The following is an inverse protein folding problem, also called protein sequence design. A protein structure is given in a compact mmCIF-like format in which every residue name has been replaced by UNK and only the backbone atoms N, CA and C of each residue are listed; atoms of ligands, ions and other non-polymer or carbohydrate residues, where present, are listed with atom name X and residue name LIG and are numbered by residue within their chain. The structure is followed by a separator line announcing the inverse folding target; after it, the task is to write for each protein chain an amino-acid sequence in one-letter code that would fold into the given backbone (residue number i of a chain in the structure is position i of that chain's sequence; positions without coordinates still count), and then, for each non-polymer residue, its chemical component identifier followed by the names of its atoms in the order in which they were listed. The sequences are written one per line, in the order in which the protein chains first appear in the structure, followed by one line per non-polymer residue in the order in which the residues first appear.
data_IF_687294606686
#
_entry.id   IF_687294606686
#
_cell.length_a   1.000
_cell.length_b   1.000
_cell.length_c   1.000
_cell.angle_alpha   90.00
_cell.angle_beta   90.00
_cell.angle_gamma   90.00
#
_symmetry.space_group_name_H-M   'P 1'
#
loop_
_entity.id
_entity.type
_entity.pdbx_description
1 polymer ?
#
# COMPACT_ATOMS: atom_id res chain seq x y z
N UNK A 1 -12.14 -16.42 34.86
CA UNK A 1 -11.00 -15.86 34.97
C UNK A 1 -10.37 -16.59 33.56
N UNK A 2 -10.68 -16.54 32.29
CA UNK A 2 -10.30 -17.02 31.05
C UNK A 2 -10.60 -15.87 30.34
N UNK A 3 -9.17 -15.82 29.84
CA UNK A 3 -8.86 -14.68 29.02
C UNK A 3 -8.71 -14.92 27.13
N UNK A 4 -9.40 -14.85 26.71
CA UNK A 4 -9.89 -14.79 25.16
C UNK A 4 -8.71 -14.03 24.17
N UNK A 5 -7.25 -15.09 23.74
CA UNK A 5 -6.45 -14.52 22.87
C UNK A 5 -6.93 -14.92 21.51
N UNK A 6 -7.43 -13.79 21.01
CA UNK A 6 -7.31 -14.02 19.55
C UNK A 6 -6.94 -12.74 19.07
N UNK A 7 -5.64 -12.33 18.52
CA UNK A 7 -5.22 -11.12 17.64
C UNK A 7 -5.33 -11.38 15.95
N UNK A 8 -5.97 -10.64 15.49
CA UNK A 8 -5.91 -10.50 14.30
C UNK A 8 -4.84 -8.86 13.65
N UNK A 9 -4.21 -9.33 13.10
CA UNK A 9 -3.55 -10.25 12.02
C UNK A 9 -4.10 -9.44 10.02
N UNK A 10 -4.15 -8.49 10.15
CA UNK A 10 -4.61 -7.83 8.85
C UNK A 10 -2.85 -7.73 7.74
N UNK A 11 -3.25 -7.79 6.78
CA UNK A 11 -1.88 -8.20 5.29
C UNK A 11 -2.37 -6.76 4.39
N UNK A 12 -1.84 -5.60 3.80
CA UNK A 12 -2.51 -5.13 2.67
C UNK A 12 -1.23 -4.40 1.73
N UNK A 13 -1.22 -5.31 0.83
CA UNK A 13 -0.73 -5.48 -0.32
C UNK A 13 -0.55 -4.55 -1.26
N UNK A 14 0.07 -3.74 -1.77
CA UNK A 14 -0.07 -2.65 -2.37
C UNK A 14 1.13 -2.35 -3.72
N UNK A 15 1.15 -1.92 -4.87
CA UNK A 15 1.66 -2.12 -5.77
C UNK A 15 2.13 -0.92 -6.71
N UNK A 16 3.32 -0.45 -6.55
CA UNK A 16 3.85 0.97 -6.83
C UNK A 16 5.26 0.46 -7.94
N UNK A 17 5.34 1.83 -8.87
CA UNK A 17 6.35 2.06 -9.91
C UNK A 17 6.53 3.84 -9.20
N UNK A 18 7.63 4.13 -8.97
CA UNK A 18 8.22 5.63 -8.58
C UNK A 18 7.38 6.64 -7.27
N UNK A 19 8.48 7.01 -6.45
CA UNK A 19 7.68 8.57 -5.39
C UNK A 19 8.76 9.97 -6.30
N UNK A 20 8.50 11.02 -6.16
CA UNK A 20 8.42 12.20 -5.61
C UNK A 20 7.83 12.89 -4.50
N UNK A 21 8.09 13.30 -3.52
CA UNK A 21 6.67 13.86 -2.54
C UNK A 21 7.15 15.01 -1.40
N UNK A 22 7.16 16.11 -2.29
CA UNK A 22 6.86 17.30 -1.30
C UNK A 22 5.33 18.12 -0.98
N UNK A 23 5.57 17.63 0.49
CA UNK A 23 4.34 18.33 1.02
C UNK A 23 4.08 19.54 1.31
N UNK A 24 3.15 20.91 0.98
CA UNK A 24 2.52 21.64 1.33
C UNK A 24 0.95 21.34 1.33
N UNK A 25 0.34 21.58 2.86
CA UNK A 25 -0.67 21.47 3.12
C UNK A 25 -1.34 22.71 2.42
N UNK A 26 -2.49 22.47 1.53
CA UNK A 26 -3.51 23.85 1.41
C UNK A 26 -4.93 22.70 1.07
N UNK A 27 -5.72 22.35 1.99
CA UNK A 27 -6.88 22.12 1.85
C UNK A 27 -8.00 23.14 1.22
N UNK A 28 -8.78 22.71 0.47
CA UNK A 28 -10.00 24.13 -0.34
C UNK A 28 -11.02 23.16 -0.33
N UNK A 29 -11.86 23.10 1.08
CA UNK A 29 -13.54 22.86 0.69
C UNK A 29 -14.41 23.77 -0.01
N UNK A 30 -14.98 22.74 -0.66
CA UNK A 30 -16.59 23.55 -1.07
C UNK A 30 -17.75 23.84 -0.30
N UNK A 31 -18.36 24.29 0.92
CA UNK A 31 -19.29 24.35 2.40
C UNK A 31 -20.36 23.45 1.44
N UNK A 32 -21.17 23.00 2.33
CA UNK A 32 -21.98 23.86 2.95
C UNK A 32 -21.83 23.54 5.17
N UNK A 33 -21.44 24.93 5.45
CA UNK A 33 -21.48 25.25 6.95
C UNK A 33 -20.31 24.04 7.78
N UNK A 34 -19.16 24.99 7.62
CA UNK A 34 -18.28 24.11 8.83
C UNK A 34 -18.14 23.02 9.64
N UNK A 35 -18.23 22.08 9.39
CA UNK A 35 -17.94 20.78 10.22
C UNK A 35 -16.95 20.17 10.14
N UNK A 36 -15.55 20.40 11.28
CA UNK A 36 -14.64 19.83 11.19
C UNK A 36 -14.69 18.21 10.96
N UNK A 37 -14.05 17.90 10.41
CA UNK A 37 -13.76 16.40 10.41
C UNK A 37 -13.33 15.51 11.71
N UNK A 38 -14.71 15.46 12.00
CA UNK A 38 -14.80 14.95 13.51
C UNK A 38 -14.04 13.13 14.15
N UNK A 39 -13.37 12.83 12.90
CA UNK A 39 -12.33 11.90 13.04
C UNK A 39 -10.56 12.16 12.60
N UNK A 40 -10.15 12.27 13.32
CA UNK A 40 -8.78 12.04 13.21
C UNK A 40 -8.33 11.01 12.22
N UNK A 41 -7.70 11.10 10.83
CA UNK A 41 -7.06 10.31 10.29
C UNK A 41 -5.97 9.16 11.32
N UNK A 42 -5.99 7.91 11.14
CA UNK A 42 -5.17 6.62 11.04
C UNK A 42 -4.16 6.90 10.32
N UNK A 43 -2.56 7.56 10.67
CA UNK A 43 -1.85 6.96 9.23
C UNK A 43 -1.24 5.70 9.37
N UNK A 44 -1.40 5.43 7.86
CA UNK A 44 -0.69 3.64 7.64
C UNK A 44 0.94 3.65 7.31
N UNK A 45 1.50 5.21 8.01
CA UNK A 45 3.10 5.42 7.84
C UNK A 45 3.42 4.21 8.60
N UNK A 46 4.75 3.42 8.10
CA UNK A 46 5.34 2.55 8.66
C UNK A 46 6.16 1.48 7.96
N UNK A 47 6.39 0.59 8.71
CA UNK A 47 7.32 -0.40 8.04
C UNK A 47 6.01 -1.40 7.01
N UNK A 48 6.29 -1.65 5.48
CA UNK A 48 5.04 -2.32 5.46
C UNK A 48 6.21 -3.43 4.68
N UNK A 49 5.67 -4.99 4.50
CA UNK A 49 6.31 -6.29 3.95
C UNK A 49 6.35 -5.68 2.22
N UNK A 50 7.39 -6.11 1.60
CA UNK A 50 7.49 -5.42 0.25
C UNK A 50 8.13 -6.76 -0.81
N UNK A 51 7.77 -6.94 -1.99
CA UNK A 51 8.05 -7.87 -2.67
C UNK A 51 8.02 -7.35 -4.24
N UNK A 52 9.27 -7.25 -4.36
CA UNK A 52 9.70 -6.84 -6.11
C UNK A 52 9.94 -7.65 -6.88
N UNK A 53 9.35 -7.29 -7.64
CA UNK A 53 9.40 -7.85 -9.29
C UNK A 53 8.12 -8.66 -9.27
N UNK A 54 7.27 -8.64 -8.41
CA UNK A 54 5.70 -9.60 -8.24
C UNK A 54 4.40 -8.67 -7.92
N UNK A 55 2.99 -8.75 -8.21
CA UNK A 55 2.47 -8.60 -8.38
C UNK A 55 1.45 -9.32 -7.90
N UNK A 56 1.38 -9.44 -6.91
CA UNK A 56 0.53 -10.89 -5.62
C UNK A 56 -1.11 -10.59 -5.62
N UNK A 57 -1.58 -11.15 -5.86
CA UNK A 57 -3.06 -11.38 -5.57
C UNK A 57 -2.82 -11.84 -3.63
N UNK A 58 -4.22 -11.70 -3.34
CA UNK A 58 -4.37 -12.56 -1.94
C UNK A 58 -4.37 -14.07 -1.79
N UNK A 59 -4.64 -14.58 -3.14
CA UNK A 59 -4.48 -16.01 -3.28
C UNK A 59 -3.22 -16.69 -3.25
N UNK A 60 -2.22 -15.36 -3.67
CA UNK A 60 -0.97 -15.88 -4.07
C UNK A 60 -0.27 -16.19 -2.35
N UNK A 61 -0.48 -15.66 -1.40
CA UNK A 61 -0.41 -15.87 -0.34
C UNK A 61 -0.66 -17.12 1.16
N UNK A 62 -1.90 -17.17 0.18
CA UNK A 62 -2.26 -18.44 0.98
C UNK A 62 -1.48 -20.35 0.24
N UNK A 63 -0.94 -19.76 -0.70
CA UNK A 63 -0.39 -20.87 -1.58
C UNK A 63 1.04 -21.23 -0.25
N UNK A 64 1.69 -20.53 0.35
CA UNK A 64 2.79 -20.49 0.38
C UNK A 64 4.44 -19.65 -0.35
N UNK A 65 3.56 -19.48 -1.67
CA UNK A 65 4.26 -19.32 -2.63
C UNK A 65 5.17 -18.00 -2.79
N UNK A 66 5.21 -17.11 -2.04
CA UNK A 66 5.71 -16.09 -1.93
C UNK A 66 7.27 -15.90 -1.57
N UNK A 67 8.36 -16.16 -1.93
CA UNK A 67 9.80 -15.92 -1.21
C UNK A 67 10.11 -14.47 -1.34
N UNK A 68 10.87 -14.16 -0.63
CA UNK A 68 11.79 -13.02 -0.55
C UNK A 68 10.84 -11.54 -0.31
N UNK A 69 10.05 -11.87 0.37
CA UNK A 69 9.64 -10.84 0.91
C UNK A 69 10.61 -9.58 1.96
N UNK A 70 10.66 -8.46 1.67
CA UNK A 70 11.99 -7.40 1.89
C UNK A 70 10.79 -6.37 3.22
N UNK A 71 11.35 -5.91 3.64
CA UNK A 71 10.63 -4.75 4.47
C UNK A 71 10.79 -3.43 4.16
N UNK A 72 9.77 -2.52 3.70
CA UNK A 72 9.84 -1.00 2.91
C UNK A 72 9.16 -0.15 3.95
N UNK A 73 10.08 1.35 4.15
CA UNK A 73 9.41 2.28 4.84
C UNK A 73 8.18 2.91 3.83
N UNK A 74 7.14 3.48 4.72
CA UNK A 74 5.84 3.85 3.69
C UNK A 74 5.44 4.91 4.66
N UNK A 75 5.64 6.50 3.74
CA UNK A 75 5.45 6.85 2.43
C UNK A 75 7.42 7.03 2.26
N UNK A 76 8.08 6.56 1.15
CA UNK A 76 9.18 6.15 0.70
C UNK A 76 8.82 5.71 -0.76
N UNK A 77 10.24 6.14 -1.80
CA UNK A 77 10.58 5.74 -2.99
C UNK A 77 11.61 4.77 -2.94
N UNK A 78 11.24 3.14 -2.96
CA UNK A 78 12.19 2.32 -3.10
C UNK A 78 13.29 2.61 -4.28
N UNK A 79 13.39 3.48 -4.94
CA UNK A 79 14.25 3.69 -6.06
C UNK A 79 15.33 3.67 -5.60
N UNK A 80 16.75 2.88 -5.58
CA UNK A 80 18.39 3.50 -5.18
C UNK A 80 18.07 2.91 -3.82
N UNK A 81 17.18 2.19 -3.03
CA UNK A 81 16.82 1.29 -2.10
C UNK A 81 17.60 0.20 -2.53
N UNK A 82 18.21 -0.39 -1.40
CA UNK A 82 19.10 -1.59 -0.86
C UNK A 82 18.01 -2.87 0.03
N UNK A 83 17.57 -3.90 -0.63
CA UNK A 83 16.28 -4.17 0.83
C UNK A 83 17.13 -5.62 1.01
N UNK A 84 18.35 -5.97 0.46
CA UNK A 84 18.78 -7.30 1.61
C UNK A 84 19.47 -8.23 -0.01
N UNK A 85 20.16 -9.36 0.39
CA UNK A 85 20.88 -10.00 -0.93
C UNK A 85 20.11 -10.81 -2.14
N UNK A 86 18.64 -11.18 -1.17
CA UNK A 86 17.46 -11.61 -1.99
C UNK A 86 16.77 -10.86 -2.65
N UNK A 87 16.49 -9.79 -2.61
CA UNK A 87 16.08 -8.65 -3.43
C UNK A 87 17.00 -7.81 -4.72
N UNK A 88 16.23 -8.25 -5.64
CA UNK A 88 17.07 -7.61 -7.07
C UNK A 88 18.75 -7.66 -6.81
N UNK A 89 18.81 -9.29 -6.75
CA UNK A 89 20.29 -9.46 -5.89
C UNK A 89 21.53 -8.76 -5.45
N UNK A 90 20.56 -8.09 -4.59
CA UNK A 90 21.38 -7.23 -3.33
C UNK A 90 22.01 -6.03 -4.14
N UNK A 91 21.11 -5.68 -5.19
CA UNK A 91 21.58 -3.87 -6.41
C UNK A 91 20.78 -2.98 -5.90
N UNK A 92 20.94 -2.10 -5.76
CA UNK A 92 20.03 -1.09 -5.76
C UNK A 92 18.91 -1.44 -6.91
N UNK A 93 17.41 -0.66 -5.92
CA UNK A 93 16.09 -1.29 -7.08
C UNK A 93 16.49 0.05 -7.85
N UNK A 94 15.87 -0.19 -9.38
CA UNK A 94 15.90 0.67 -10.31
C UNK A 94 14.26 1.66 -9.78
N UNK A 95 14.52 2.63 -10.78
CA UNK A 95 13.47 3.51 -10.80
C UNK A 95 12.09 2.73 -11.35
N UNK A 96 12.02 2.24 -12.58
CA UNK A 96 11.18 1.20 -13.26
C UNK A 96 11.02 0.11 -12.52
N UNK A 97 10.23 -0.76 -12.42
CA UNK A 97 9.53 -1.99 -12.15
C UNK A 97 7.80 -2.11 -11.30
N UNK A 98 7.79 -3.43 -11.13
CA UNK A 98 6.70 -3.92 -10.30
C UNK A 98 7.07 -4.25 -8.94
N UNK A 99 6.01 -3.76 -8.23
CA UNK A 99 6.30 -4.57 -6.29
C UNK A 99 4.77 -4.94 -5.84
N UNK A 100 4.76 -5.85 -4.88
CA UNK A 100 3.31 -5.80 -3.59
C UNK A 100 3.86 -5.27 -2.42
N UNK A 101 2.99 -4.53 -1.57
CA UNK A 101 3.46 -3.84 -0.54
C UNK A 101 2.74 -4.33 0.38
N UNK A 102 2.71 -5.15 1.55
CA UNK A 102 1.62 -5.56 2.33
C UNK A 102 1.91 -4.78 4.01
N UNK A 103 0.83 -4.67 4.29
CA UNK A 103 0.69 -3.29 5.67
C UNK A 103 -0.46 -4.32 6.58
N UNK A 104 -0.07 -4.84 7.82
CA UNK A 104 -1.17 -5.14 8.24
C UNK A 104 -1.89 -4.09 9.41
N UNK A 105 -3.03 -3.43 9.09
CA UNK A 105 -3.91 -1.97 9.58
C UNK A 105 -4.79 -3.14 10.78
N UNK A 106 -4.58 -2.30 12.30
CA UNK A 106 -5.38 -2.72 13.11
C UNK A 106 -6.41 -1.66 13.33
N UNK A 107 -7.54 -1.69 13.77
CA UNK A 107 -8.41 -1.14 13.55
C UNK A 107 -8.59 -0.35 15.33
N UNK A 108 -8.59 0.32 15.79
CA UNK A 108 -9.02 0.54 17.50
C UNK A 108 -10.58 -0.12 17.20
N UNK A 109 -11.00 -0.55 18.71
CA UNK A 109 -12.07 -1.32 18.81
C UNK A 109 -13.80 0.49 18.78
N UNK A 110 -13.10 1.45 19.23
CA UNK A 110 -14.01 2.30 19.21
C UNK A 110 -14.92 2.21 17.58
N UNK A 111 -13.50 2.65 16.87
CA UNK A 111 -13.39 2.54 15.09
C UNK A 111 -14.20 1.68 14.29
N UNK A 112 -14.93 0.73 14.94
CA UNK A 112 -15.33 -0.48 14.62
C UNK A 112 -16.53 -0.43 14.06
N UNK A 113 -17.15 -0.22 12.92
CA UNK A 113 -18.64 -0.18 11.94
C UNK A 113 -18.38 1.14 12.05
N UNK A 114 -17.74 2.23 12.39
CA UNK A 114 -17.83 3.31 11.22
C UNK A 114 -17.33 3.20 9.70
N UNK A 115 -18.15 4.70 9.38
CA UNK A 115 -17.44 4.45 7.95
C UNK A 115 -16.18 4.85 8.03
N UNK A 116 -15.05 3.93 7.24
CA UNK A 116 -13.76 4.19 7.01
C UNK A 116 -13.42 3.79 5.57
N UNK A 117 -12.97 5.22 5.23
CA UNK A 117 -12.35 4.98 3.58
C UNK A 117 -10.70 5.24 4.33
N UNK A 118 -10.30 4.15 2.99
CA UNK A 118 -8.62 4.80 2.66
C UNK A 118 -8.25 5.17 1.49
N UNK A 119 -7.55 6.57 2.19
CA UNK A 119 -6.98 7.59 1.49
C UNK A 119 -5.73 7.31 0.60
N UNK A 120 -5.54 7.34 -0.43
CA UNK A 120 -3.87 6.98 -0.83
C UNK A 120 -3.65 8.73 -1.40
N UNK A 121 -2.91 9.42 -1.02
CA UNK A 121 -2.37 10.65 -1.15
C UNK A 121 -2.48 10.91 -2.32
N UNK A 122 -0.86 10.27 -2.72
CA UNK A 122 -0.35 10.21 -4.54
C UNK A 122 0.09 8.83 -4.64
N UNK A 123 -0.30 8.21 -6.11
CA UNK A 123 0.23 7.10 -6.35
C UNK A 123 -0.06 7.21 -7.67
N UNK A 124 1.60 7.31 -8.30
CA UNK A 124 2.08 8.23 -9.53
C UNK A 124 2.29 6.74 -10.99
N UNK A 125 1.31 5.87 -10.61
CA UNK A 125 1.38 4.59 -11.48
C UNK A 125 0.39 4.19 -11.22
N UNK A 126 0.22 2.76 -12.19
CA UNK A 126 -1.33 1.82 -11.67
C UNK A 126 -0.75 1.22 -10.86
N UNK A 127 -2.39 0.83 -10.08
CA UNK A 127 -2.44 -0.05 -8.95
C UNK A 127 -3.92 -0.41 -8.80
N UNK A 128 -3.66 -1.75 -8.15
CA UNK A 128 -4.54 -2.11 -7.63
C UNK A 128 -4.87 -2.42 -5.73
N UNK A 129 -6.17 -2.59 -5.89
CA UNK A 129 -5.90 -2.57 -3.60
C UNK A 129 -7.18 -4.05 -3.53
N UNK A 130 -6.21 -4.57 -2.81
CA UNK A 130 -6.87 -5.53 -1.83
C UNK A 130 -7.26 -5.17 -0.48
N UNK A 131 -8.52 -5.57 -0.02
CA UNK A 131 -8.81 -5.56 1.71
C UNK A 131 -9.34 -6.78 1.96
N UNK A 132 -8.77 -7.67 3.08
CA UNK A 132 -9.31 -9.17 3.80
C UNK A 132 -9.03 -9.99 2.30
N UNK A 133 -8.23 -9.94 1.46
CA UNK A 133 -8.72 -10.67 -0.23
C UNK A 133 -10.29 -10.35 -0.62
N UNK A 134 -10.26 -9.30 -1.01
CA UNK A 134 -11.40 -9.01 -1.67
C UNK A 134 -10.70 -7.46 -2.49
N UNK A 135 -11.03 -7.52 -3.85
CA UNK A 135 -10.24 -6.13 -5.03
C UNK A 135 -11.45 -5.02 -3.96
N UNK A 136 -11.00 -4.03 -3.88
CA UNK A 136 -11.72 -2.65 -3.57
C UNK A 136 -11.90 -1.75 -4.89
N UNK A 137 -10.63 -2.30 -5.81
CA UNK A 137 -10.43 -1.46 -7.34
C UNK A 137 -9.10 -1.06 -7.39
N UNK A 138 -8.73 0.35 -7.85
CA UNK A 138 -7.46 0.54 -8.77
C UNK A 138 -7.61 1.92 -9.66
N UNK A 139 -6.59 1.99 -10.06
CA UNK A 139 -6.17 3.05 -11.15
C UNK A 139 -5.21 2.56 -12.27
N UNK A 140 -5.99 2.55 -13.42
CA UNK A 140 -4.79 1.98 -14.47
C UNK A 140 -4.90 0.48 -14.56
N UNK A 141 -4.04 0.28 -15.22
CA UNK A 141 -3.91 -1.51 -15.15
C UNK A 141 -2.07 -2.04 -14.70
N UNK A 142 -2.08 -2.60 -14.00
CA UNK A 142 -0.88 -3.03 -13.61
C UNK A 142 -0.20 -3.93 -14.97
N UNK A 143 1.05 -4.33 -14.94
CA UNK A 143 1.15 -4.93 -15.96
C UNK A 143 2.92 -5.54 -15.42
N UNK A 144 3.67 -6.61 -15.52
CA UNK A 144 4.99 -7.14 -14.98
C UNK A 144 6.16 -5.83 -16.27
N UNK A 145 5.86 -5.81 -16.92
CA UNK A 145 6.58 -5.00 -18.17
C UNK A 145 5.91 -3.21 -17.72
N UNK A 146 5.72 -3.04 -17.29
CA UNK A 146 5.56 -1.52 -16.73
C UNK A 146 6.02 -0.20 -17.18
N UNK A 147 7.24 -0.27 -18.47
CA UNK A 147 8.06 0.28 -19.17
C UNK A 147 7.52 0.21 -20.52
N UNK A 148 6.64 -0.52 -21.06
CA UNK A 148 5.84 -0.78 -22.07
C UNK A 148 4.28 -0.93 -21.97
N UNK A 149 4.13 -1.42 -20.93
CA UNK A 149 2.85 -2.21 -20.58
C UNK A 149 1.65 -1.57 -19.67
N UNK A 150 2.06 -0.64 -18.59
CA UNK A 150 1.08 -0.55 -17.75
C UNK A 150 0.62 1.16 -18.43
N UNK A 151 -0.99 1.06 -17.83
CA UNK A 151 -1.37 2.46 -18.22
C UNK A 151 -1.91 3.37 -17.41
N UNK A 152 -1.08 3.81 -16.59
CA UNK A 152 -1.72 4.68 -15.72
C UNK A 152 -2.84 5.54 -15.94
N UNK A 153 -3.75 6.01 -15.09
CA UNK A 153 -4.99 7.22 -15.44
C UNK A 153 -4.78 8.18 -14.30
N UNK A 154 -4.30 9.27 -14.61
CA UNK A 154 -4.22 10.21 -13.52
C UNK A 154 -6.19 10.91 -13.96
N UNK A 155 -6.10 10.66 -12.33
CA UNK A 155 -7.45 11.70 -12.03
C UNK A 155 -7.42 13.29 -11.96
#
# INVERSE_FOLDING_TARGET
MVINRWQRAFVVSVAIGVALLVVRVVVTQAAPALTEPTQSPISLSGQWQFYWGQLLSPADFADGATANGASIAVPSSWAGQVLGPNVNAGQPLPYFGVATYCAQVVIPPDQVRTHTMLLLESVGSAYQIWVNGELLGGLGTVAHDPARNETPRFM
#
